data_IF_630655451038
#
_entry.id   IF_630655451038
#
_cell.length_a   1.000
_cell.length_b   1.000
_cell.length_c   1.000
_cell.angle_alpha   90.00
_cell.angle_beta   90.00
_cell.angle_gamma   90.00
#
_symmetry.space_group_name_H-M   'P 1'
#
loop_
_entity.id
_entity.type
_entity.pdbx_description
1 polymer ?
#
# COMPACT_ATOMS: atom_id res chain seq x y z
N UNK A 1 -3.66 -5.08 -12.84
CA UNK A 1 -2.41 -5.31 -12.99
C UNK A 1 -2.06 -6.89 -12.46
N UNK A 2 -0.40 -7.11 -12.63
CA UNK A 2 -0.15 -8.31 -12.75
C UNK A 2 1.50 -8.50 -12.45
N UNK A 3 2.34 -9.45 -11.90
CA UNK A 3 3.60 -9.06 -12.19
C UNK A 3 3.81 -10.48 -13.17
N UNK A 4 4.72 -9.83 -14.16
CA UNK A 4 5.94 -11.01 -14.93
C UNK A 4 6.85 -11.74 -14.06
N UNK A 5 6.71 -13.02 -14.77
CA UNK A 5 7.37 -13.97 -14.16
C UNK A 5 9.06 -13.46 -14.17
N UNK A 6 9.76 -12.74 -14.19
CA UNK A 6 10.84 -11.90 -14.26
C UNK A 6 11.20 -10.96 -13.03
N UNK A 7 9.91 -10.21 -12.92
CA UNK A 7 9.68 -9.65 -11.64
C UNK A 7 9.02 -10.27 -10.30
N UNK A 8 8.23 -10.92 -10.79
CA UNK A 8 8.08 -12.15 -9.41
C UNK A 8 9.23 -12.73 -9.13
N UNK A 9 10.30 -13.46 -10.00
CA UNK A 9 11.63 -14.30 -9.83
C UNK A 9 12.33 -13.24 -8.79
N UNK A 10 12.57 -11.95 -9.16
CA UNK A 10 13.41 -10.90 -8.57
C UNK A 10 12.87 -10.86 -7.16
N UNK A 11 11.40 -10.19 -7.30
CA UNK A 11 10.95 -9.74 -5.61
C UNK A 11 11.04 -10.82 -5.07
N UNK A 12 11.17 -12.09 -4.92
CA UNK A 12 11.77 -13.49 -4.40
C UNK A 12 12.83 -13.49 -4.13
N UNK A 13 13.71 -13.27 -4.89
CA UNK A 13 15.25 -13.10 -4.59
C UNK A 13 15.76 -12.21 -3.53
N UNK A 14 15.42 -10.54 -3.76
CA UNK A 14 15.51 -10.05 -2.69
C UNK A 14 14.44 -10.07 -1.28
N UNK A 15 13.58 -10.69 -1.20
CA UNK A 15 13.27 -10.95 -0.37
C UNK A 15 13.69 -12.21 0.75
N UNK A 16 14.39 -13.01 -0.05
CA UNK A 16 15.15 -13.77 0.75
C UNK A 16 16.40 -13.31 1.06
N UNK A 17 16.94 -12.98 0.27
CA UNK A 17 18.37 -11.87 0.62
C UNK A 17 18.42 -10.84 1.86
N UNK A 18 17.20 -10.43 2.12
CA UNK A 18 16.78 -9.59 3.31
C UNK A 18 16.25 -10.56 4.94
N UNK A 19 16.08 -11.45 4.57
CA UNK A 19 15.90 -11.99 6.13
C UNK A 19 16.26 -13.62 5.82
N UNK A 20 16.90 -13.93 7.52
CA UNK A 20 17.89 -15.17 7.66
C UNK A 20 17.45 -16.42 7.37
N UNK A 21 15.74 -16.18 7.79
CA UNK A 21 14.67 -17.40 7.64
C UNK A 21 13.71 -16.97 7.28
N UNK A 22 12.96 -17.57 6.12
CA UNK A 22 11.86 -17.81 5.79
C UNK A 22 10.99 -19.03 5.72
N UNK A 23 9.76 -19.10 4.82
CA UNK A 23 9.00 -20.39 4.42
C UNK A 23 9.07 -20.52 3.27
N UNK A 24 9.13 -21.86 2.76
CA UNK A 24 9.09 -21.76 1.44
C UNK A 24 7.98 -22.35 0.74
N UNK A 25 7.68 -22.54 -0.39
CA UNK A 25 6.17 -22.90 -0.68
C UNK A 25 5.59 -23.75 -0.48
N UNK A 26 6.48 -25.14 0.27
CA UNK A 26 5.54 -26.02 0.68
C UNK A 26 5.84 -25.58 2.37
N UNK A 27 5.72 -24.49 3.01
CA UNK A 27 5.22 -23.79 4.30
C UNK A 27 6.59 -24.12 5.25
N UNK A 28 7.44 -24.59 4.81
CA UNK A 28 8.89 -25.28 5.50
C UNK A 28 9.90 -24.64 5.71
N UNK A 29 10.37 -24.19 6.69
CA UNK A 29 11.62 -22.89 7.08
C UNK A 29 12.64 -23.51 6.59
N UNK A 30 13.37 -22.43 5.91
CA UNK A 30 14.61 -22.20 5.41
C UNK A 30 15.67 -21.03 6.21
N UNK A 31 16.52 -21.88 6.49
CA UNK A 31 17.33 -20.50 6.97
C UNK A 31 18.13 -20.18 5.51
N UNK A 32 18.54 -18.59 5.36
CA UNK A 32 19.13 -17.77 4.42
C UNK A 32 20.39 -17.57 4.72
N UNK A 33 21.69 -17.54 3.80
CA UNK A 33 22.85 -16.82 4.34
C UNK A 33 22.51 -14.68 4.05
N UNK A 34 21.19 -14.82 3.98
CA UNK A 34 20.51 -13.17 4.26
C UNK A 34 20.44 -12.32 5.39
N UNK A 35 20.50 -10.90 5.41
CA UNK A 35 20.64 -10.14 6.61
C UNK A 35 19.09 -9.46 7.05
N UNK A 36 19.01 -9.59 8.36
CA UNK A 36 17.58 -9.38 8.66
C UNK A 36 17.08 -7.80 8.41
N UNK A 37 16.01 -7.43 7.64
CA UNK A 37 15.73 -6.05 7.34
C UNK A 37 14.03 -6.17 7.15
N UNK A 38 13.50 -4.93 8.02
CA UNK A 38 12.53 -4.53 7.18
C UNK A 38 11.87 -4.66 6.53
N UNK A 39 10.68 -5.33 5.84
CA UNK A 39 10.52 -4.64 3.80
C UNK A 39 9.20 -4.07 4.07
N UNK A 40 9.48 -3.15 3.26
CA UNK A 40 8.25 -2.29 3.00
C UNK A 40 7.93 -2.41 1.14
N UNK A 41 6.53 -2.89 0.72
CA UNK A 41 7.00 -3.28 -0.43
C UNK A 41 5.72 -1.94 -1.15
N UNK A 42 6.59 -1.22 -2.17
CA UNK A 42 5.79 -0.41 -2.95
C UNK A 42 5.59 -0.82 -4.11
N UNK A 43 3.94 -0.65 -4.34
CA UNK A 43 3.29 -0.94 -6.12
C UNK A 43 2.40 0.32 -6.37
N UNK A 44 2.13 0.32 -7.98
CA UNK A 44 1.07 0.62 -7.93
C UNK A 44 -0.33 -0.07 -8.01
N UNK A 45 -0.18 -1.31 -8.34
CA UNK A 45 -1.78 -1.96 -8.31
C UNK A 45 -1.67 -2.89 -6.75
N UNK A 46 -2.55 -2.81 -6.72
CA UNK A 46 -3.08 -3.35 -4.99
C UNK A 46 -3.75 -4.69 -5.34
N UNK A 47 -3.70 -5.63 -4.49
CA UNK A 47 -3.67 -6.67 -4.59
C UNK A 47 -4.90 -7.19 -5.31
N UNK A 48 -5.81 -6.18 -4.77
CA UNK A 48 -7.28 -7.02 -5.21
C UNK A 48 -7.77 -6.67 -6.95
N UNK A 49 -6.90 -5.60 -7.43
CA UNK A 49 -6.58 -5.22 -8.92
C UNK A 49 -5.37 -5.64 -10.01
N UNK A 50 -4.66 -6.95 -8.99
CA UNK A 50 -3.60 -7.47 -10.15
C UNK A 50 -4.54 -8.91 -10.09
N UNK A 51 -5.15 -8.42 -11.38
CA UNK A 51 -5.92 -9.81 -11.88
C UNK A 51 -5.74 -10.01 -13.62
N UNK A 52 -5.20 -8.86 -14.11
CA UNK A 52 -4.87 -9.24 -15.70
C UNK A 52 -3.77 -10.26 -15.75
N UNK A 53 -4.01 -11.29 -15.74
CA UNK A 53 -3.46 -12.85 -16.90
C UNK A 53 -2.92 -12.53 -17.73
N UNK A 54 -2.83 -11.92 -18.39
CA UNK A 54 -2.94 -11.65 -19.76
C UNK A 54 -1.15 -12.33 -20.16
N UNK A 55 -0.88 -13.16 -21.45
CA UNK A 55 0.51 -13.51 -21.46
C UNK A 55 1.19 -12.07 -22.26
N UNK A 56 2.41 -12.00 -21.66
CA UNK A 56 3.34 -10.21 -22.02
C UNK A 56 3.98 -11.06 -23.14
N UNK A 57 4.51 -10.86 -24.34
CA UNK A 57 5.28 -11.24 -25.54
C UNK A 57 6.66 -10.97 -25.05
N UNK A 58 6.79 -10.20 -24.22
CA UNK A 58 8.38 -9.45 -24.07
C UNK A 58 8.66 -10.02 -22.36
N UNK A 59 7.77 -10.87 -21.88
CA UNK A 59 8.02 -11.74 -20.36
C UNK A 59 6.99 -12.69 -20.40
N UNK A 60 7.38 -13.87 -21.27
CA UNK A 60 6.41 -14.85 -21.83
C UNK A 60 6.23 -15.72 -20.33
N UNK A 61 5.45 -16.39 -20.02
CA UNK A 61 4.93 -17.02 -18.76
C UNK A 61 4.06 -16.56 -17.92
N UNK A 62 3.58 -17.67 -17.47
CA UNK A 62 2.41 -17.23 -16.05
C UNK A 62 2.54 -16.19 -15.65
N UNK A 63 1.30 -15.09 -15.04
CA UNK A 63 1.50 -14.10 -14.58
C UNK A 63 1.58 -14.52 -13.02
N UNK A 64 1.94 -13.37 -11.77
CA UNK A 64 1.48 -13.89 -10.84
C UNK A 64 0.43 -12.38 -10.30
N UNK A 65 -0.81 -13.29 -10.11
CA UNK A 65 -2.36 -12.23 -9.12
C UNK A 65 -1.75 -12.04 -7.88
N UNK A 66 -2.87 -10.90 -7.87
CA UNK A 66 -2.77 -10.16 -6.23
C UNK A 66 -2.48 -11.45 -5.60
N UNK A 67 -3.65 -12.56 -5.60
CA UNK A 67 -3.65 -13.28 -4.50
C UNK A 67 -2.36 -14.88 -4.36
N UNK A 68 -1.87 -14.54 -5.50
CA UNK A 68 -0.75 -15.41 -5.50
C UNK A 68 1.03 -14.87 -4.90
N UNK A 69 0.84 -13.11 -4.98
CA UNK A 69 1.81 -11.99 -4.78
C UNK A 69 1.28 -12.41 -2.98
N UNK A 70 0.51 -12.17 -2.41
CA UNK A 70 -0.72 -12.04 -0.93
C UNK A 70 0.52 -13.60 -0.44
N UNK A 71 0.53 -14.54 -1.43
CA UNK A 71 0.42 -15.62 -0.39
C UNK A 71 2.05 -16.16 -0.51
N UNK A 72 2.67 -15.27 -1.86
CA UNK A 72 4.60 -14.97 -1.64
C UNK A 72 4.59 -14.45 -0.70
N UNK A 73 4.19 -13.31 0.29
CA UNK A 73 4.37 -12.43 1.06
C UNK A 73 4.21 -13.12 2.43
N UNK A 74 3.22 -13.56 2.42
CA UNK A 74 2.90 -14.49 3.44
C UNK A 74 3.97 -14.99 4.06
N UNK A 75 4.86 -16.00 3.42
CA UNK A 75 6.34 -16.47 3.35
C UNK A 75 7.51 -15.75 4.40
N UNK A 76 7.77 -14.54 3.41
CA UNK A 76 8.57 -13.91 4.36
C UNK A 76 8.13 -12.57 5.80
N UNK A 77 8.25 -13.19 7.05
CA UNK A 77 7.69 -12.00 8.39
C UNK A 77 8.21 -10.96 8.14
N UNK A 78 9.25 -10.78 7.58
CA UNK A 78 9.84 -9.27 7.85
C UNK A 78 9.14 -8.19 6.68
N UNK A 79 8.38 -8.65 6.00
CA UNK A 79 7.62 -8.07 4.98
C UNK A 79 6.26 -7.31 5.69
N UNK A 80 6.30 -6.09 6.52
CA UNK A 80 5.36 -5.53 7.31
C UNK A 80 5.01 -4.93 6.83
N UNK A 81 4.70 -4.30 5.44
CA UNK A 81 3.46 -3.20 4.98
C UNK A 81 3.97 -3.19 3.58
N UNK A 82 3.03 -3.10 3.08
CA UNK A 82 2.74 -2.86 1.18
C UNK A 82 1.84 -1.83 1.37
N UNK A 83 2.57 -0.70 0.43
CA UNK A 83 1.81 0.80 -0.15
C UNK A 83 1.74 0.80 -1.56
N UNK A 84 0.19 1.05 -1.69
CA UNK A 84 0.16 1.26 -3.00
C UNK A 84 -1.28 2.43 -3.51
N UNK A 85 -1.74 2.12 -4.57
CA UNK A 85 -3.11 2.88 -4.95
C UNK A 85 -3.75 1.83 -5.82
N UNK A 86 -4.02 2.86 -6.93
CA UNK A 86 -4.57 2.42 -8.50
C UNK A 86 -5.94 2.97 -8.15
N UNK A 87 -6.51 1.99 -6.99
CA UNK A 87 -8.31 2.46 -6.74
C UNK A 87 -8.78 3.62 -6.57
N UNK A 88 -7.97 4.94 -6.49
CA UNK A 88 -8.17 6.05 -5.87
C UNK A 88 -8.79 6.23 -4.57
N UNK A 89 -8.61 5.01 -3.42
CA UNK A 89 -9.34 5.05 -2.52
C UNK A 89 -8.50 5.24 -1.54
N UNK A 90 -8.84 5.70 0.05
CA UNK A 90 -7.83 5.25 0.78
C UNK A 90 -8.57 3.88 1.67
N UNK A 91 -7.76 2.89 1.50
CA UNK A 91 -8.16 1.66 2.02
C UNK A 91 -7.01 0.62 2.91
N UNK A 92 -7.32 0.46 3.82
CA UNK A 92 -6.19 -0.75 4.66
C UNK A 92 -6.58 -2.00 5.31
N UNK A 93 -5.65 -2.97 4.41
CA UNK A 93 -6.44 -4.24 4.37
C UNK A 93 -4.98 -5.03 5.23
N UNK A 94 -5.70 -6.17 6.26
CA UNK A 94 -5.07 -6.98 6.66
C UNK A 94 -5.22 -8.12 5.64
N UNK A 95 -3.36 -8.82 5.36
CA UNK A 95 -2.86 -10.14 4.97
C UNK A 95 -2.04 -10.65 5.96
N UNK A 96 -3.65 -11.83 6.59
CA UNK A 96 -2.86 -12.71 8.23
C UNK A 96 -2.08 -13.42 7.66
N UNK A 97 -0.93 -13.85 8.44
CA UNK A 97 0.07 -15.56 8.07
C UNK A 97 -0.24 -16.24 9.20
N UNK A 98 0.13 -17.24 8.54
CA UNK A 98 -0.10 -18.83 9.11
C UNK A 98 0.52 -18.67 10.87
N UNK A 99 0.79 -18.02 11.45
CA UNK A 99 1.11 -17.64 12.78
C UNK A 99 0.67 -16.50 13.34
N UNK A 100 -0.24 -16.17 14.87
CA UNK A 100 -0.41 -15.15 15.74
C UNK A 100 0.23 -14.38 15.48
N UNK A 101 -0.25 -12.92 14.61
CA UNK A 101 0.49 -11.68 14.82
C UNK A 101 1.42 -11.92 13.65
N UNK A 102 0.88 -12.49 12.43
CA UNK A 102 2.12 -12.80 11.84
C UNK A 102 1.15 -12.13 10.24
N UNK A 103 2.02 -11.63 9.45
CA UNK A 103 1.16 -11.25 8.09
C UNK A 103 2.00 -9.22 8.07
N UNK A 104 1.03 -8.67 7.11
CA UNK A 104 1.60 -7.61 6.76
C UNK A 104 0.34 -6.82 6.42
N UNK A 105 0.83 -5.68 6.42
CA UNK A 105 -0.80 -4.56 6.28
C UNK A 105 -0.57 -4.00 4.78
N UNK A 106 -1.66 -4.19 4.17
CA UNK A 106 -1.60 -3.14 2.85
C UNK A 106 -2.33 -2.26 2.96
N UNK A 107 -1.89 -1.19 2.71
CA UNK A 107 -2.14 0.39 2.42
C UNK A 107 -2.97 0.40 1.10
N UNK A 108 -3.60 1.22 0.64
CA UNK A 108 -3.92 2.16 -0.56
C UNK A 108 -4.28 3.42 -0.05
N UNK A 109 -3.57 3.94 -1.00
CA UNK A 109 -3.92 5.72 -1.24
C UNK A 109 -3.92 6.36 -1.85
N UNK A 110 -5.42 7.27 -1.66
CA UNK A 110 -6.23 8.50 -2.39
C UNK A 110 -4.93 8.79 -3.23
N UNK A 111 -5.77 9.14 -4.49
CA UNK A 111 -4.67 10.20 -5.44
C UNK A 111 -4.93 11.48 -5.11
N UNK A 112 -3.91 12.08 -5.91
CA UNK A 112 -3.64 13.55 -5.58
C UNK A 112 -4.81 14.27 -6.91
N UNK A 113 -4.94 13.72 -7.34
CA UNK A 113 -6.11 13.76 -8.79
C UNK A 113 -7.27 14.11 -8.97
N UNK A 114 -7.71 12.65 -7.98
CA UNK A 114 -9.46 12.62 -8.09
C UNK A 114 -9.61 13.19 -6.62
N UNK A 115 -10.97 13.13 -6.31
CA UNK A 115 -11.24 13.18 -5.10
C UNK A 115 -10.78 12.63 -3.89
N UNK A 116 -10.62 13.83 -2.97
CA UNK A 116 -9.67 13.90 -1.58
C UNK A 116 -8.61 14.09 -1.87
N UNK A 117 -7.86 14.11 -3.64
CA UNK A 117 -6.52 14.90 -3.08
C UNK A 117 -5.68 14.83 -2.29
N UNK A 118 -5.37 13.72 -1.67
CA UNK A 118 -4.88 13.21 -0.03
C UNK A 118 -3.80 12.71 -0.48
N UNK A 119 -3.00 12.61 0.14
CA UNK A 119 -1.18 11.92 0.26
C UNK A 119 -1.56 11.20 2.09
N UNK A 120 -0.17 10.41 2.15
CA UNK A 120 -0.03 9.55 3.68
C UNK A 120 1.46 9.94 3.88
N UNK A 121 1.30 9.75 5.18
CA UNK A 121 2.70 9.46 5.84
C UNK A 121 2.91 8.02 6.56
N UNK A 122 4.07 7.50 6.78
CA UNK A 122 4.03 6.47 7.63
C UNK A 122 5.25 6.19 8.54
N UNK A 123 4.77 6.27 9.46
CA UNK A 123 6.00 5.94 10.19
C UNK A 123 5.56 4.73 11.33
N UNK A 124 7.21 4.39 11.03
CA UNK A 124 7.24 2.75 11.61
C UNK A 124 7.86 2.79 13.23
N UNK A 125 7.28 2.32 14.67
CA UNK A 125 7.87 2.44 15.58
C UNK A 125 8.09 1.13 16.20
N UNK A 126 9.08 0.91 17.02
CA UNK A 126 9.58 -0.55 17.50
C UNK A 126 8.85 -0.08 19.10
N UNK A 127 7.52 -0.67 19.07
CA UNK A 127 7.42 -1.04 20.53
C UNK A 127 8.48 -1.55 22.02
N UNK A 128 9.35 -2.17 21.66
CA UNK A 128 10.00 -2.76 22.52
C UNK A 128 9.21 -3.63 23.34
N UNK A 129 8.28 -4.33 23.12
CA UNK A 129 7.67 -5.67 23.56
C UNK A 129 7.35 -6.83 22.33
N UNK A 130 8.31 -6.77 21.09
CA UNK A 130 7.63 -7.40 20.16
C UNK A 130 7.33 -7.08 19.57
N UNK A 131 6.48 -6.22 19.25
CA UNK A 131 5.56 -5.66 18.44
C UNK A 131 6.22 -4.47 17.69
N UNK A 132 5.80 -4.36 16.26
CA UNK A 132 5.61 -2.57 15.76
C UNK A 132 4.62 -2.12 15.78
N UNK A 133 4.76 -0.78 16.00
CA UNK A 133 3.55 0.17 15.49
C UNK A 133 3.71 0.48 14.02
N UNK A 134 2.81 0.54 12.88
CA UNK A 134 3.03 1.48 11.83
C UNK A 134 1.97 2.60 11.62
N UNK A 135 2.24 3.70 12.32
CA UNK A 135 1.32 4.75 12.42
C UNK A 135 1.13 5.51 11.21
N UNK A 136 0.00 5.40 10.77
CA UNK A 136 -0.56 5.97 9.48
C UNK A 136 -1.28 7.13 9.53
N UNK A 137 -0.79 8.02 8.49
CA UNK A 137 -1.48 9.55 8.79
C UNK A 137 -1.91 9.96 7.56
N UNK A 138 -3.10 10.60 7.30
CA UNK A 138 -3.28 10.95 6.30
C UNK A 138 -3.02 13.01 6.03
N UNK A 139 -2.73 12.87 4.93
CA UNK A 139 -2.10 14.42 4.87
C UNK A 139 -2.91 14.89 3.59
N UNK A 140 -3.58 16.37 3.82
CA UNK A 140 -4.64 17.01 3.20
C UNK A 140 -3.89 18.21 2.88
N UNK A 141 -4.43 19.07 1.72
CA UNK A 141 -3.94 19.88 1.65
C UNK A 141 -4.88 21.37 2.59
N UNK A 142 -3.93 22.59 2.52
CA UNK A 142 -5.06 23.88 3.28
C UNK A 142 -5.56 24.17 2.66
N UNK A 143 -5.94 24.09 1.22
CA UNK A 143 -6.88 24.53 0.49
C UNK A 143 -8.56 25.55 1.80
N UNK A 144 -8.91 26.81 0.93
CA UNK A 144 -10.44 26.56 1.75
C UNK A 144 -11.11 25.65 1.65
N UNK A 145 -12.68 25.73 2.10
CA UNK A 145 -13.45 24.63 1.65
C UNK A 145 -14.36 25.34 0.13
N UNK A 146 -14.31 26.82 0.04
CA UNK A 146 -14.76 27.30 -0.55
C UNK A 146 -14.53 28.20 -0.59
N UNK A 147 -14.31 28.58 -2.20
CA UNK A 147 -14.00 29.47 -3.31
C UNK A 147 -15.25 30.29 -4.06
N UNK A 148 -14.96 31.79 -3.67
CA UNK A 148 -15.85 32.40 -4.94
C UNK A 148 -15.30 32.64 -6.08
N UNK A 149 -16.05 32.02 -7.05
CA UNK A 149 -15.98 31.89 -8.61
C UNK A 149 -16.21 33.18 -8.90
N UNK A 150 -16.81 34.09 -8.82
CA UNK A 150 -16.69 35.40 -9.24
C UNK A 150 -15.61 36.71 -8.97
N UNK A 151 -14.71 36.10 -7.91
CA UNK A 151 -13.53 37.34 -8.46
C UNK A 151 -13.28 37.50 -9.50
N UNK A 152 -13.00 38.49 -9.32
CA UNK A 152 -11.99 39.11 -10.64
C UNK A 152 -10.53 39.29 -10.47
N UNK A 153 -9.97 38.97 -9.33
CA UNK A 153 -8.41 38.93 -9.09
C UNK A 153 -8.12 37.45 -9.66
N UNK A 154 -7.04 37.43 -9.83
CA UNK A 154 -6.00 35.74 -9.78
C UNK A 154 -6.15 35.09 -8.48
N UNK A 155 -6.60 34.16 -8.44
CA UNK A 155 -6.66 33.18 -7.67
C UNK A 155 -5.54 32.80 -7.01
N UNK A 156 -5.41 32.47 -5.95
CA UNK A 156 -3.97 31.99 -5.20
C UNK A 156 -3.97 30.33 -5.19
N UNK A 157 -2.81 29.69 -5.18
CA UNK A 157 -2.64 28.66 -5.23
C UNK A 157 -3.45 27.43 -4.57
N UNK A 158 -3.61 28.34 -2.69
CA UNK A 158 -4.76 27.44 -1.85
C UNK A 158 -6.54 27.57 -2.62
N UNK A 159 -6.94 28.38 -3.29
CA UNK A 159 -8.05 28.67 -4.31
C UNK A 159 -8.21 27.80 -5.14
N UNK A 160 -6.61 28.00 -6.05
CA UNK A 160 -7.06 26.96 -7.18
C UNK A 160 -7.06 25.44 -6.73
N UNK A 161 -6.22 24.81 -5.53
CA UNK A 161 -6.35 23.70 -5.10
C UNK A 161 -8.41 23.41 -4.35
N UNK A 162 -8.78 24.33 -3.63
CA UNK A 162 -10.00 24.18 -3.73
C UNK A 162 -10.77 23.96 -4.67
N UNK A 163 -10.95 24.89 -6.07
CA UNK A 163 -10.92 24.42 -7.29
C UNK A 163 -10.96 22.84 -8.20
N UNK A 164 -9.40 22.51 -7.54
CA UNK A 164 -9.56 21.49 -8.41
C UNK A 164 -10.06 20.07 -7.70
N UNK A 165 -10.54 20.23 -6.18
CA UNK A 165 -11.00 19.61 -5.08
C UNK A 165 -12.52 19.50 -5.93
N UNK A 166 -13.13 20.56 -6.02
CA UNK A 166 -14.43 20.95 -5.99
C UNK A 166 -14.93 20.33 -8.02
N UNK A 167 -13.87 19.81 -8.63
CA UNK A 167 -14.15 19.76 -10.01
C UNK A 167 -13.78 18.27 -9.76
N UNK A 168 -12.84 17.42 -9.17
CA UNK A 168 -12.77 16.23 -8.59
C UNK A 168 -14.36 15.76 -7.45
N UNK A 169 -14.83 16.29 -7.39
CA UNK A 169 -16.56 16.00 -6.59
C UNK A 169 -17.15 15.64 -7.56
N UNK A 170 -17.45 16.24 -8.57
CA UNK A 170 -18.43 16.74 -9.81
C UNK A 170 -17.99 15.80 -10.91
N UNK A 171 -17.12 15.07 -10.94
CA UNK A 171 -16.31 13.80 -11.79
C UNK A 171 -17.31 12.86 -11.75
N UNK A 172 -18.11 12.89 -12.85
CA UNK A 172 -18.91 11.68 -13.29
C UNK A 172 -18.91 10.29 -13.15
N UNK A 173 -17.14 10.14 -13.07
CA UNK A 173 -16.73 8.85 -13.07
C UNK A 173 -17.10 7.96 -11.73
N UNK A 174 -17.26 8.81 -10.60
CA UNK A 174 -17.67 8.26 -9.64
C UNK A 174 -18.97 8.34 -9.31
N UNK A 175 -19.35 7.53 -8.58
CA UNK A 175 -21.24 6.94 -8.11
C UNK A 175 -20.55 8.08 -7.04
N UNK A 176 -20.01 7.78 -5.92
CA UNK A 176 -19.74 8.68 -4.63
C UNK A 176 -18.59 9.04 -4.39
N UNK A 177 -17.68 10.07 -4.92
CA UNK A 177 -16.91 10.38 -4.72
C UNK A 177 -16.20 10.64 -2.76
N UNK A 178 -17.50 10.35 -1.92
CA UNK A 178 -16.58 10.40 -0.68
C UNK A 178 -16.19 9.48 -0.06
N UNK A 179 -16.80 7.83 -0.69
CA UNK A 179 -16.09 6.90 -0.47
C UNK A 179 -14.62 6.42 -0.83
N UNK A 180 -14.38 7.41 -1.88
CA UNK A 180 -12.65 7.44 -2.18
C UNK A 180 -11.97 8.06 -0.70
N UNK A 181 -12.63 8.95 0.14
CA UNK A 181 -11.84 8.81 1.41
C UNK A 181 -11.51 7.88 2.69
N UNK A 182 -12.43 6.57 2.16
CA UNK A 182 -12.70 5.62 3.30
C UNK A 182 -13.33 5.74 4.30
N UNK A 183 -13.62 4.71 5.28
CA UNK A 183 -13.89 4.87 6.45
C UNK A 183 -12.83 5.41 7.49
N UNK A 184 -13.22 5.73 8.75
CA UNK A 184 -12.02 5.66 9.85
C UNK A 184 -11.09 5.22 10.29
N UNK A 185 -11.62 3.70 10.01
CA UNK A 185 -10.65 2.62 9.95
C UNK A 185 -9.11 2.64 9.10
N UNK A 186 -9.69 3.57 7.54
CA UNK A 186 -8.94 3.65 6.78
C UNK A 186 -8.16 4.69 6.47
N UNK A 187 -7.96 5.65 7.52
CA UNK A 187 -7.20 6.86 7.41
C UNK A 187 -5.93 7.48 8.35
N UNK A 188 -6.52 7.92 9.12
CA UNK A 188 -5.45 7.77 10.55
C UNK A 188 -5.72 7.06 11.63
N UNK A 189 -4.57 5.74 11.40
CA UNK A 189 -4.55 4.66 12.20
C UNK A 189 -3.21 4.37 12.69
N UNK A 190 -3.22 3.24 13.62
CA UNK A 190 -2.12 2.41 14.32
C UNK A 190 -2.48 1.06 13.92
N UNK A 191 -1.35 0.43 12.81
CA UNK A 191 -1.54 -0.91 12.38
C UNK A 191 -0.15 -1.45 13.51
N UNK A 192 -0.55 -2.36 14.24
CA UNK A 192 0.17 -3.55 14.90
C UNK A 192 0.46 -4.76 14.06
N UNK A 193 1.90 -5.46 14.40
CA UNK A 193 2.38 -5.76 13.43
C UNK A 193 3.70 -6.67 14.58
N UNK A 194 3.84 -7.79 14.82
CA UNK A 194 4.97 -8.47 15.42
C UNK A 194 5.99 -8.52 14.45
N UNK A 195 7.03 -7.99 15.73
CA UNK A 195 8.33 -7.59 15.02
C UNK A 195 8.84 -9.05 14.43
N UNK A 196 9.55 -9.04 13.36
CA UNK A 196 10.10 -10.28 12.76
C UNK A 196 11.11 -10.80 12.86
N UNK A 197 12.35 -10.01 13.73
CA UNK A 197 13.47 -10.19 14.31
C UNK A 197 13.64 -9.37 15.60
N UNK A 198 14.88 -9.36 16.15
CA UNK A 198 15.00 -8.32 17.46
C UNK A 198 15.92 -7.15 16.80
N UNK A 199 14.92 -6.25 16.68
CA UNK A 199 15.54 -4.97 16.25
C UNK A 199 16.61 -4.12 17.41
N UNK A 200 17.52 -3.36 16.73
CA UNK A 200 18.73 -3.20 17.54
C UNK A 200 18.59 -1.88 18.48
#
# INVERSE_FOLDING_TARGET
>A
GSLGPRQTAWLEQELQRHHRRYRNPSGTWVQSGGSDRLVILLSHHNSWTMDNLHDDPFDPGPRTSGSALVAMLARFPNVVLWVNGHSHEHKVLVHRGSAPGSGCWEVDTASGIDFGQQGRTFEIVDNGDGTLSILVTVLDHAAPPAVDHRQDAAWTTAELASISRELAANDNRWIDPIELLGGPEDRNVELVVAAPFALA
#
